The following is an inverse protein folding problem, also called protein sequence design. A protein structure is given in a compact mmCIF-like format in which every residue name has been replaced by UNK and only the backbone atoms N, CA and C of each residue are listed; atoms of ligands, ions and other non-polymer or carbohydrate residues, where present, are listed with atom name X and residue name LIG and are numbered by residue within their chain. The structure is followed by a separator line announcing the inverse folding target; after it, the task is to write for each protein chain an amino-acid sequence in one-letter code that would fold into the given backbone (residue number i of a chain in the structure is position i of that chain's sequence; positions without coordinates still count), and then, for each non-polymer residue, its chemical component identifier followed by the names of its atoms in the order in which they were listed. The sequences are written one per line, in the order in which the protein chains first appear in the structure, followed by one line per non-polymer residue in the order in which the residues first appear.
data_IF_007841342244
#
_entry.id   IF_007841342244
#
_cell.length_a   1.000
_cell.length_b   1.000
_cell.length_c   1.000
_cell.angle_alpha   90.00
_cell.angle_beta   90.00
_cell.angle_gamma   90.00
#
_symmetry.space_group_name_H-M   'P 1'
#
loop_
_entity.id
_entity.type
_entity.pdbx_description
1 polymer ?
#
# COMPACT_ATOMS: atom_id res chain seq x y z
N UNK A 1 -38.07 -18.99 -33.98
CA UNK A 1 -37.76 -18.14 -32.82
C UNK A 1 -36.22 -17.63 -32.73
N UNK A 2 -36.29 -16.56 -32.64
CA UNK A 2 -34.93 -15.54 -32.05
C UNK A 2 -35.00 -15.83 -30.75
N UNK A 3 -33.96 -16.79 -30.31
CA UNK A 3 -33.63 -16.29 -28.24
C UNK A 3 -33.18 -14.92 -28.46
N UNK A 4 -34.11 -14.28 -27.23
CA UNK A 4 -33.41 -13.44 -27.20
C UNK A 4 -32.46 -13.60 -26.38
N UNK A 5 -31.07 -12.85 -26.42
CA UNK A 5 -29.71 -13.08 -25.72
C UNK A 5 -30.04 -12.83 -24.52
N UNK A 6 -30.29 -13.03 -23.36
CA UNK A 6 -30.39 -12.02 -22.11
C UNK A 6 -29.35 -11.59 -22.25
N UNK A 7 -29.22 -10.05 -22.13
CA UNK A 7 -28.17 -9.07 -21.67
C UNK A 7 -27.58 -9.42 -20.34
N UNK A 8 -26.59 -10.05 -20.05
CA UNK A 8 -25.82 -9.58 -18.73
C UNK A 8 -25.88 -8.21 -18.53
N UNK A 9 -26.02 -8.27 -16.77
CA UNK A 9 -26.03 -6.84 -16.24
C UNK A 9 -24.53 -6.32 -16.56
N UNK A 10 -23.64 -7.02 -16.23
CA UNK A 10 -22.10 -6.34 -16.95
C UNK A 10 -21.73 -6.07 -18.25
N UNK A 11 -22.96 -5.95 -19.50
CA UNK A 11 -23.09 -5.35 -20.52
C UNK A 11 -23.42 -4.07 -20.64
N UNK A 12 -23.94 -3.76 -19.43
CA UNK A 12 -24.51 -2.19 -19.12
C UNK A 12 -23.44 -1.54 -18.75
N UNK A 13 -22.95 -0.70 -20.00
CA UNK A 13 -21.93 0.07 -19.42
C UNK A 13 -22.21 1.10 -18.13
N UNK A 14 -23.39 1.93 -17.66
CA UNK A 14 -23.94 2.31 -16.94
C UNK A 14 -23.22 1.83 -15.28
N UNK A 15 -24.04 0.63 -15.45
CA UNK A 15 -24.04 -0.67 -14.14
C UNK A 15 -22.48 -1.22 -13.94
N UNK A 16 -21.97 -1.52 -14.88
CA UNK A 16 -20.19 -1.88 -14.62
C UNK A 16 -19.39 -0.40 -14.34
N UNK A 17 -19.81 0.86 -14.63
CA UNK A 17 -19.07 1.80 -14.16
C UNK A 17 -19.59 2.34 -12.63
N UNK A 18 -20.56 2.36 -12.23
CA UNK A 18 -21.03 2.09 -11.04
C UNK A 18 -20.65 1.56 -9.99
N UNK A 19 -20.66 0.00 -10.57
CA UNK A 19 -20.38 -0.98 -9.72
C UNK A 19 -18.37 -0.38 -9.29
N UNK A 20 -17.96 -0.02 -10.41
CA UNK A 20 -16.45 0.54 -10.35
C UNK A 20 -16.27 1.69 -8.97
N UNK A 21 -17.41 2.02 -8.92
CA UNK A 21 -17.35 3.83 -8.37
C UNK A 21 -17.72 3.24 -6.85
N UNK A 22 -18.79 2.55 -6.79
CA UNK A 22 -18.97 1.56 -5.18
C UNK A 22 -17.47 1.03 -5.10
N UNK A 23 -17.02 0.33 -5.56
CA UNK A 23 -15.61 -0.34 -5.13
C UNK A 23 -14.60 0.52 -4.79
N UNK A 24 -14.12 1.06 -6.01
CA UNK A 24 -13.06 2.17 -5.50
C UNK A 24 -13.79 3.25 -4.17
N UNK A 25 -14.21 3.52 -4.20
CA UNK A 25 -14.62 4.27 -3.42
C UNK A 25 -14.41 3.68 -1.90
N UNK A 26 -14.65 2.43 -1.34
CA UNK A 26 -14.20 1.46 -0.58
C UNK A 26 -13.02 1.41 -0.02
N UNK A 27 -12.53 1.17 -1.46
CA UNK A 27 -10.39 1.32 -1.32
C UNK A 27 -10.01 2.84 -0.99
N UNK A 28 -10.48 3.66 -1.62
CA UNK A 28 -10.40 4.98 -1.49
C UNK A 28 -10.44 5.42 0.42
N UNK A 29 -11.37 5.17 1.01
CA UNK A 29 -11.72 4.92 2.18
C UNK A 29 -10.73 4.37 3.26
N UNK A 30 -10.06 2.65 3.05
CA UNK A 30 -9.26 2.41 3.52
C UNK A 30 -7.87 2.62 3.39
N UNK A 31 -7.55 2.92 1.90
CA UNK A 31 -6.12 3.77 2.14
C UNK A 31 -5.93 5.43 2.69
N UNK A 32 -6.91 6.22 2.85
CA UNK A 32 -7.15 7.27 3.81
C UNK A 32 -6.87 6.64 5.27
N UNK A 33 -7.26 5.98 5.54
CA UNK A 33 -7.14 5.29 6.70
C UNK A 33 -5.96 4.65 7.02
N UNK A 34 -5.12 4.15 6.50
CA UNK A 34 -3.90 3.53 5.86
C UNK A 34 -2.78 4.69 6.49
N UNK A 35 -3.25 5.47 5.86
CA UNK A 35 -1.28 6.57 6.06
C UNK A 35 -2.32 7.67 7.32
N UNK A 36 -3.89 7.97 7.59
CA UNK A 36 -3.88 8.94 8.50
C UNK A 36 -2.85 9.22 9.84
N UNK A 37 -2.33 8.60 10.21
CA UNK A 37 -1.57 8.75 11.39
C UNK A 37 -0.09 9.09 11.08
N UNK A 38 0.45 8.98 9.29
CA UNK A 38 1.48 9.73 9.50
C UNK A 38 1.57 10.79 9.59
N UNK A 39 1.05 11.82 9.13
CA UNK A 39 1.24 12.88 9.53
C UNK A 39 1.01 13.44 11.23
N UNK A 40 0.49 12.83 11.74
CA UNK A 40 0.43 12.65 13.29
C UNK A 40 1.37 12.51 14.02
N UNK A 41 2.10 11.59 13.31
CA UNK A 41 3.55 11.71 14.42
C UNK A 41 4.00 12.57 15.10
N UNK A 42 4.34 14.06 14.84
CA UNK A 42 4.64 15.27 15.91
C UNK A 42 3.20 15.42 17.24
N UNK A 43 2.22 15.32 16.75
CA UNK A 43 1.20 15.45 17.51
C UNK A 43 0.68 14.23 18.65
N UNK A 44 1.23 12.89 18.21
CA UNK A 44 0.95 11.80 19.00
C UNK A 44 1.87 11.83 19.92
N UNK A 45 3.48 12.32 19.97
CA UNK A 45 4.53 12.68 20.80
C UNK A 45 4.43 13.97 21.57
N UNK A 46 3.50 14.78 21.27
CA UNK A 46 3.45 15.91 21.77
C UNK A 46 2.39 15.84 23.01
N UNK A 47 1.35 15.20 22.60
CA UNK A 47 -0.05 15.39 23.36
C UNK A 47 -0.20 14.01 23.72
N UNK A 48 0.10 13.07 23.43
CA UNK A 48 -0.02 11.74 24.24
C UNK A 48 1.24 10.70 24.32
N UNK A 49 2.39 12.15 24.26
CA UNK A 49 3.37 11.55 24.84
C UNK A 49 4.04 10.41 24.25
N UNK A 50 3.71 10.06 23.04
CA UNK A 50 4.39 8.55 22.42
C UNK A 50 5.71 9.03 21.92
N UNK A 51 6.71 8.34 21.94
CA UNK A 51 8.20 7.92 21.22
C UNK A 51 7.64 7.42 19.73
N UNK A 52 9.32 7.66 19.24
CA UNK A 52 9.15 7.20 17.90
C UNK A 52 9.52 5.49 17.70
N UNK A 53 9.60 4.78 18.96
CA UNK A 53 9.85 3.34 18.59
C UNK A 53 8.24 3.00 18.92
N UNK A 54 7.51 3.68 19.60
CA UNK A 54 6.14 3.17 19.89
C UNK A 54 5.50 3.85 18.90
N UNK A 55 5.74 4.73 18.03
CA UNK A 55 4.76 4.87 16.90
C UNK A 55 5.63 4.04 15.83
N UNK A 56 6.93 3.41 15.81
CA UNK A 56 7.11 2.82 14.70
C UNK A 56 6.88 1.12 15.33
N UNK A 57 6.65 0.70 16.38
CA UNK A 57 5.74 -0.42 16.99
C UNK A 57 4.23 -0.37 16.36
N UNK A 58 3.60 0.77 16.50
CA UNK A 58 1.98 1.05 16.26
C UNK A 58 2.17 0.77 14.78
N UNK A 59 3.11 1.12 13.86
CA UNK A 59 2.86 1.45 12.47
C UNK A 59 3.10 -0.10 12.21
N UNK A 60 4.20 -0.48 12.31
CA UNK A 60 4.31 -2.51 12.64
C UNK A 60 3.58 -3.37 11.78
N UNK A 61 2.23 -2.85 13.19
CA UNK A 61 1.01 -3.55 13.27
C UNK A 61 0.56 -3.83 12.32
N UNK A 62 0.59 -3.10 10.92
CA UNK A 62 -0.44 -3.20 9.88
C UNK A 62 -0.35 -4.48 9.33
N UNK A 63 1.16 -4.75 9.40
CA UNK A 63 1.45 -6.05 8.61
C UNK A 63 1.43 -7.82 9.98
N UNK A 64 1.28 -7.58 11.04
CA UNK A 64 1.29 -8.17 11.88
C UNK A 64 0.39 -9.66 11.43
N UNK A 65 -0.81 -9.71 11.46
CA UNK A 65 -1.54 -10.40 10.83
C UNK A 65 -1.89 -11.25 9.17
N UNK A 66 -1.23 -10.32 8.88
CA UNK A 66 -1.07 -11.08 7.53
C UNK A 66 0.48 -11.51 6.73
N UNK A 67 1.63 -11.35 8.13
CA UNK A 67 2.83 -11.92 8.06
C UNK A 67 2.51 -12.89 8.91
N UNK A 68 2.34 -13.08 10.21
CA UNK A 68 2.39 -13.80 10.98
C UNK A 68 1.31 -14.77 11.12
N UNK A 69 0.12 -14.67 10.91
CA UNK A 69 -1.07 -15.85 10.75
C UNK A 69 -1.65 -16.13 9.00
N UNK A 70 -0.80 -15.23 8.09
CA UNK A 70 -0.85 -15.60 6.98
C UNK A 70 -2.02 -15.21 6.43
N UNK A 71 -2.61 -14.36 7.08
CA UNK A 71 -4.19 -13.98 6.84
C UNK A 71 -4.31 -13.09 5.27
N UNK A 72 -3.55 -12.71 4.58
CA UNK A 72 -3.71 -12.75 2.96
C UNK A 72 -3.69 -13.73 2.40
N UNK A 73 -3.29 -15.39 2.63
CA UNK A 73 -3.58 -16.18 1.95
C UNK A 73 -4.88 -16.54 2.50
N UNK A 74 -4.94 -17.06 3.62
CA UNK A 74 -6.19 -17.05 4.44
C UNK A 74 -7.54 -16.60 3.68
N UNK A 75 -7.65 -15.45 3.31
CA UNK A 75 -8.75 -13.94 2.79
C UNK A 75 -8.43 -14.42 1.82
N UNK A 76 -7.79 -15.01 0.46
CA UNK A 76 -7.41 -15.58 -0.90
C UNK A 76 -8.45 -16.95 -0.74
N UNK A 77 -7.72 -17.49 0.07
CA UNK A 77 -8.59 -18.94 0.36
C UNK A 77 -10.45 -18.90 0.35
N UNK A 78 -10.82 -17.69 1.25
CA UNK A 78 -12.08 -17.13 1.81
C UNK A 78 -12.44 -17.14 0.41
N UNK A 79 -12.18 -16.00 -0.32
CA UNK A 79 -12.17 -15.19 -1.13
C UNK A 79 -13.01 -16.51 -2.59
N UNK A 80 -11.87 -17.63 -2.57
CA UNK A 80 -12.18 -18.41 -3.80
C UNK A 80 -13.63 -19.24 -2.88
N UNK A 81 -13.33 -19.45 -1.86
CA UNK A 81 -14.83 -20.45 -0.98
C UNK A 81 -15.78 -19.53 -1.28
N UNK A 82 -16.03 -18.24 -0.54
CA UNK A 82 -17.27 -17.72 -0.19
C UNK A 82 -17.63 -16.70 -1.02
N UNK A 83 -17.05 -16.35 -2.24
CA UNK A 83 -17.08 -15.68 -3.06
C UNK A 83 -16.98 -13.88 -2.88
N UNK A 84 -16.88 -13.09 -3.93
CA UNK A 84 -16.40 -11.57 -3.80
C UNK A 84 -17.68 -11.35 -2.67
N UNK A 85 -18.74 -11.38 -2.17
CA UNK A 85 -20.21 -10.52 -1.31
C UNK A 85 -19.07 -10.31 -0.41
N UNK A 86 -19.05 -12.04 0.34
CA UNK A 86 -18.93 -12.58 1.84
C UNK A 86 -17.66 -11.91 1.93
N UNK A 87 -16.89 -12.08 1.48
CA UNK A 87 -15.25 -11.86 1.38
C UNK A 87 -15.13 -10.26 1.60
N UNK A 88 -15.63 -9.21 0.96
CA UNK A 88 -15.45 -8.19 0.69
C UNK A 88 -16.47 -7.38 1.95
N UNK A 89 -17.60 -8.16 2.53
CA UNK A 89 -18.53 -7.57 3.64
C UNK A 89 -17.50 -7.84 4.60
N UNK A 90 -16.83 -8.98 4.65
CA UNK A 90 -16.28 -9.34 5.79
C UNK A 90 -14.99 -8.22 6.11
N UNK A 91 -14.22 -8.12 5.27
CA UNK A 91 -13.72 -6.92 4.52
C UNK A 91 -13.56 -5.77 5.44
N UNK A 92 -14.76 -5.05 4.74
CA UNK A 92 -15.37 -3.73 5.46
C UNK A 92 -15.61 -3.69 6.75
N UNK A 93 -16.43 -4.90 7.10
CA UNK A 93 -16.25 -4.88 8.96
C UNK A 93 -14.94 -5.20 9.41
N UNK A 94 -14.29 -6.01 9.12
CA UNK A 94 -12.72 -5.73 9.96
C UNK A 94 -12.08 -4.58 9.87
N UNK A 95 -12.02 -3.64 8.67
CA UNK A 95 -11.70 -2.19 8.55
C UNK A 95 -12.41 -1.51 9.13
N UNK A 96 -13.97 -1.43 9.74
CA UNK A 96 -14.37 -0.67 10.98
C UNK A 96 -14.06 -0.81 12.09
N UNK A 97 -14.12 -2.22 12.43
CA UNK A 97 -13.64 -2.62 13.86
C UNK A 97 -12.37 -2.06 14.21
N UNK A 98 -11.76 -2.44 13.18
CA UNK A 98 -9.48 -1.98 13.16
C UNK A 98 -9.72 -0.67 13.64
N UNK A 99 -10.49 0.31 12.97
CA UNK A 99 -10.38 1.88 12.82
C UNK A 99 -11.16 1.94 14.16
N UNK A 100 -12.25 1.24 14.73
CA UNK A 100 -12.87 1.70 15.45
C UNK A 100 -11.93 1.81 17.31
N UNK A 101 -11.18 0.64 17.23
CA UNK A 101 -10.79 0.14 18.27
C UNK A 101 -9.15 1.32 18.36
N UNK A 102 -8.83 1.69 17.33
CA UNK A 102 -7.77 2.56 17.03
C UNK A 102 -8.22 4.10 17.40
N UNK A 103 -9.77 4.51 17.05
CA UNK A 103 -10.20 5.53 17.38
C UNK A 103 -10.58 5.78 18.77
N UNK A 104 -10.82 5.16 19.27
CA UNK A 104 -11.29 4.91 20.81
C UNK A 104 -9.70 4.74 21.69
N UNK A 105 -8.35 4.27 21.19
CA UNK A 105 -7.59 3.82 21.71
C UNK A 105 -6.55 5.57 21.71
N UNK A 106 -6.82 6.09 20.68
CA UNK A 106 -6.68 7.61 20.35
C UNK A 106 -6.92 8.82 20.67
N UNK A 107 -8.60 8.39 21.26
CA UNK A 107 -9.13 9.45 21.80
C UNK A 107 -9.60 9.75 23.53
N UNK A 108 -10.12 10.86 23.98
CA UNK A 108 -9.93 11.17 25.39
C UNK A 108 -10.71 10.19 26.02
N UNK A 109 -11.55 9.36 25.38
CA UNK A 109 -12.40 8.57 26.04
C UNK A 109 -11.28 7.04 26.28
N UNK A 110 -10.10 7.05 26.16
CA UNK A 110 -9.43 5.81 26.83
C UNK A 110 -8.61 6.19 27.91
N UNK A 111 -8.76 5.18 29.12
CA UNK A 111 -9.02 5.16 30.40
C UNK A 111 -8.26 3.90 31.04
N UNK A 112 -7.15 3.13 29.86
CA UNK A 112 -6.38 2.17 30.29
C UNK A 112 -5.16 2.53 30.46
N UNK A 113 -4.76 2.32 31.60
CA UNK A 113 -3.29 2.62 32.13
C UNK A 113 -2.24 1.50 32.49
N UNK A 114 -1.23 1.69 32.16
CA UNK A 114 -0.03 0.88 32.48
C UNK A 114 0.45 0.36 30.86
N UNK A 115 0.62 -0.97 31.37
CA UNK A 115 1.47 -1.62 30.00
C UNK A 115 0.85 -2.71 29.89
N UNK A 116 1.06 -2.82 28.17
CA UNK A 116 0.33 -4.56 27.94
C UNK A 116 1.60 -5.33 27.30
N UNK A 117 2.19 -6.66 27.39
CA UNK A 117 3.58 -7.00 27.42
C UNK A 117 4.67 -5.50 26.79
N UNK A 118 4.66 -5.12 27.42
CA UNK A 118 5.93 -4.07 27.62
C UNK A 118 5.90 -2.34 26.86
N UNK A 119 4.59 -2.36 26.31
CA UNK A 119 3.85 -1.23 25.30
C UNK A 119 3.06 -0.77 26.55
N UNK A 120 3.18 0.58 26.30
CA UNK A 120 1.77 1.70 26.81
C UNK A 120 0.46 0.33 26.33
N UNK A 121 -0.48 0.79 27.25
CA UNK A 121 -1.52 0.17 27.13
C UNK A 121 -2.21 0.95 25.47
N UNK A 122 -2.35 1.75 25.81
CA UNK A 122 -2.85 2.85 24.47
C UNK A 122 -2.27 2.45 23.22
N UNK A 123 -0.57 2.89 23.13
CA UNK A 123 -0.04 1.80 21.93
C UNK A 123 -0.58 0.60 21.34
N UNK A 124 -1.22 -0.33 22.56
CA UNK A 124 -0.96 -1.41 22.01
C UNK A 124 -2.34 -1.72 21.03
N UNK A 125 -2.98 -1.17 22.14
CA UNK A 125 -4.03 -1.38 21.53
C UNK A 125 -5.11 -0.76 19.96
N UNK A 126 -4.00 0.56 20.04
CA UNK A 126 -4.01 1.49 18.84
C UNK A 126 -3.37 0.29 17.45
N UNK A 127 -2.51 -0.33 17.90
CA UNK A 127 -1.55 -1.41 17.08
C UNK A 127 -2.51 -2.43 17.14
N UNK A 128 -3.41 -3.24 17.85
CA UNK A 128 -4.04 -4.51 17.35
C UNK A 128 -5.03 -3.87 16.87
N UNK A 129 -5.56 -2.63 16.82
CA UNK A 129 -6.84 -1.72 15.81
C UNK A 129 -6.51 -2.27 14.23
N UNK A 130 -5.10 -1.12 14.41
CA UNK A 130 -4.52 -1.16 13.00
C UNK A 130 -4.15 -2.82 12.67
N UNK A 131 -3.89 -3.62 13.05
CA UNK A 131 -3.53 -5.11 12.92
C UNK A 131 -4.48 -5.51 11.92
N UNK A 132 -5.65 -5.46 12.76
CA UNK A 132 -7.17 -6.06 12.46
C UNK A 132 -7.40 -5.29 10.88
N UNK A 133 -7.36 -3.92 10.78
CA UNK A 133 -7.33 -3.50 10.04
C UNK A 133 -6.77 -3.30 8.34
N UNK A 134 -5.53 -3.71 8.93
CA UNK A 134 -4.39 -4.22 7.85
C UNK A 134 -5.49 -5.13 6.96
N UNK A 135 -5.40 -6.80 7.88
CA UNK A 135 -6.43 -7.70 6.93
C UNK A 135 -7.54 -7.53 6.37
N UNK A 136 -8.30 -6.60 6.70
CA UNK A 136 -9.48 -5.90 6.20
C UNK A 136 -9.23 -5.36 4.57
N UNK A 137 -8.39 -4.19 4.70
CA UNK A 137 -8.00 -3.43 3.68
C UNK A 137 -6.88 -4.43 2.41
N UNK A 138 -6.01 -5.12 2.80
CA UNK A 138 -5.79 -6.08 1.90
C UNK A 138 -6.68 -7.40 1.43
N UNK A 139 -7.49 -7.57 2.30
CA UNK A 139 -8.32 -8.83 1.87
C UNK A 139 -9.39 -7.88 0.90
N UNK A 140 -9.66 -6.61 1.16
CA UNK A 140 -10.62 -5.90 0.57
C UNK A 140 -10.07 -5.96 -1.01
N UNK A 141 -8.21 -5.52 -1.19
CA UNK A 141 -8.16 -5.27 -2.28
C UNK A 141 -8.47 -6.17 -3.09
N UNK A 142 -7.22 -7.43 -2.24
CA UNK A 142 -7.81 -8.59 -3.71
C UNK A 142 -8.99 -9.06 -3.98
N UNK A 143 -10.02 -8.78 -3.07
CA UNK A 143 -11.66 -8.84 -3.63
C UNK A 143 -12.02 -8.06 -4.53
N UNK A 144 -11.76 -6.51 -4.61
CA UNK A 144 -11.93 -5.44 -5.46
C UNK A 144 -11.32 -5.47 -7.04
N UNK A 145 -10.21 -6.53 -7.03
CA UNK A 145 -9.27 -7.12 -7.93
C UNK A 145 -10.26 -7.76 -8.72
N UNK A 146 -11.09 -9.02 -7.93
CA UNK A 146 -11.67 -9.92 -8.34
C UNK A 146 -12.92 -9.34 -8.88
N UNK A 147 -13.37 -8.51 -8.63
CA UNK A 147 -15.22 -7.74 -8.93
C UNK A 147 -14.73 -7.29 -9.90
N UNK A 148 -13.87 -6.41 -10.85
CA UNK A 148 -12.74 -5.87 -11.81
C UNK A 148 -12.85 -6.67 -12.76
N UNK A 149 -12.58 -7.85 -12.48
CA UNK A 149 -12.11 -8.93 -13.68
C UNK A 149 -13.58 -9.54 -13.84
N UNK A 150 -14.45 -9.88 -12.94
CA UNK A 150 -15.84 -9.84 -13.03
C UNK A 150 -16.82 -9.45 -13.84
N UNK A 151 -16.57 -8.13 -13.35
CA UNK A 151 -17.46 -7.08 -14.03
C UNK A 151 -17.08 -6.59 -15.51
N UNK A 152 -15.39 -6.49 -15.61
CA UNK A 152 -14.83 -6.12 -17.24
C UNK A 152 -14.60 -6.96 -17.95
N UNK A 153 -14.63 -8.26 -17.39
CA UNK A 153 -13.84 -9.27 -18.79
C UNK A 153 -14.24 -9.23 -20.28
N UNK A 154 -13.76 -8.79 -21.06
CA UNK A 154 -13.38 -9.00 -22.31
C UNK A 154 -13.88 -7.72 -22.59
N UNK A 155 -14.01 -6.40 -21.51
CA UNK A 155 -14.41 -4.91 -21.79
C UNK A 155 -13.07 -3.81 -21.61
N UNK A 156 -13.56 -3.00 -20.99
CA UNK A 156 -12.52 -2.26 -20.39
C UNK A 156 -11.37 -2.19 -19.30
N UNK A 157 -11.38 -3.55 -18.67
CA UNK A 157 -11.07 -3.96 -17.36
C UNK A 157 -9.58 -3.10 -16.61
N UNK A 158 -8.42 -3.37 -17.70
CA UNK A 158 -7.45 -2.58 -17.89
C UNK A 158 -7.31 -0.83 -17.16
N UNK A 159 -8.51 -0.09 -18.01
CA UNK A 159 -8.64 1.26 -17.27
C UNK A 159 -9.16 1.19 -16.33
N UNK A 160 -10.27 0.08 -15.50
CA UNK A 160 -10.89 -0.14 -14.25
C UNK A 160 -10.01 -0.13 -13.69
N UNK A 161 -9.24 -1.25 -13.57
CA UNK A 161 -7.95 -1.46 -12.81
C UNK A 161 -7.12 -0.46 -12.54
N UNK A 162 -6.84 0.68 -13.50
CA UNK A 162 -5.94 1.97 -13.32
C UNK A 162 -6.42 2.87 -12.51
N UNK A 163 -7.65 2.86 -12.93
CA UNK A 163 -9.26 3.93 -12.39
C UNK A 163 -9.02 3.54 -10.52
N UNK A 164 -9.54 2.52 -10.66
CA UNK A 164 -9.04 2.02 -8.86
C UNK A 164 -8.05 2.25 -8.23
N UNK A 165 -6.99 1.88 -9.42
CA UNK A 165 -5.14 1.98 -8.55
C UNK A 165 -5.30 3.79 -7.94
N UNK A 166 -5.75 4.14 -8.98
CA UNK A 166 -5.90 6.00 -8.97
C UNK A 166 -6.48 6.47 -8.13
N UNK A 167 -7.78 5.80 -7.64
CA UNK A 167 -8.10 6.18 -6.41
C UNK A 167 -8.10 5.89 -5.26
N UNK A 168 -7.66 4.86 -5.03
CA UNK A 168 -6.92 4.63 -3.63
C UNK A 168 -5.27 4.99 -3.65
N UNK A 169 -4.64 5.47 -4.51
CA UNK A 169 -3.17 6.54 -4.38
C UNK A 169 -4.26 7.99 -4.00
N UNK A 170 -5.17 8.04 -4.64
CA UNK A 170 -5.89 9.80 -3.49
C UNK A 170 -6.37 9.77 -2.75
N UNK A 171 -6.59 8.37 -1.57
CA UNK A 171 -6.79 8.19 -0.48
C UNK A 171 -5.58 8.75 0.31
N UNK A 172 -4.06 7.64 -0.24
CA UNK A 172 -3.02 7.96 0.47
C UNK A 172 -2.67 9.51 0.73
N UNK A 173 -2.85 10.58 -0.68
CA UNK A 173 -2.73 11.62 -1.25
C UNK A 173 -3.40 12.95 0.30
N UNK A 174 -4.90 12.57 -0.21
CA UNK A 174 -5.57 13.14 1.20
C UNK A 174 -5.21 12.96 2.42
N UNK A 175 -5.00 11.47 2.66
CA UNK A 175 -4.61 11.54 3.99
C UNK A 175 -3.51 12.45 4.25
N UNK A 176 -2.18 12.08 3.60
CA UNK A 176 -0.71 12.80 4.16
C UNK A 176 -1.24 14.65 4.17
N UNK A 177 -2.18 15.62 3.18
CA UNK A 177 -2.15 16.38 3.05
C UNK A 177 -3.75 17.35 3.78
N UNK A 178 -4.75 16.50 4.07
CA UNK A 178 -5.74 16.99 4.90
C UNK A 178 -5.30 16.26 6.49
N UNK A 179 -5.05 16.21 6.62
CA UNK A 179 -5.10 15.49 8.37
C UNK A 179 -4.55 16.00 9.25
N UNK A 180 -3.48 16.79 9.47
CA UNK A 180 -3.28 17.43 10.51
C UNK A 180 -3.46 18.86 10.28
N UNK A 181 -4.04 19.74 9.47
CA UNK A 181 -5.38 20.88 8.98
C UNK A 181 -6.62 20.76 9.92
N UNK A 182 -7.18 19.33 9.42
CA UNK A 182 -7.86 18.60 10.35
C UNK A 182 -7.89 18.93 12.12
N UNK A 183 -7.05 17.96 12.52
CA UNK A 183 -6.96 17.72 13.80
C UNK A 183 -7.04 18.95 14.72
N UNK A 184 -5.92 20.30 13.78
CA UNK A 184 -5.73 21.47 14.47
C UNK A 184 -7.14 22.03 14.24
N UNK A 185 -8.09 22.20 13.14
CA UNK A 185 -9.80 22.52 13.17
C UNK A 185 -10.29 22.82 14.10
N UNK A 186 -9.83 20.79 14.64
CA UNK A 186 -11.49 20.74 15.43
C UNK A 186 -10.47 19.69 16.87
N UNK A 187 -9.21 20.79 17.34
CA UNK A 187 -8.37 20.78 17.85
C UNK A 187 -8.64 18.94 18.69
N UNK A 188 -8.14 17.94 17.91
CA UNK A 188 -8.31 16.69 18.25
C UNK A 188 -7.62 15.62 17.43
N UNK A 189 -6.70 15.07 17.89
CA UNK A 189 -5.71 14.01 16.90
C UNK A 189 -6.76 12.90 16.61
N UNK A 190 -7.85 12.59 17.21
CA UNK A 190 -8.80 11.60 17.26
C UNK A 190 -9.46 11.98 15.84
N UNK A 191 -9.78 13.11 15.76
CA UNK A 191 -10.90 13.93 14.73
C UNK A 191 -10.69 13.25 13.34
N UNK A 192 -9.36 12.98 12.63
CA UNK A 192 -9.31 12.57 11.58
C UNK A 192 -9.15 10.96 11.60
N UNK A 193 -9.78 10.60 12.67
CA UNK A 193 -9.23 8.62 12.47
C UNK A 193 -11.24 8.58 12.72
N UNK A 194 -11.98 9.71 13.21
CA UNK A 194 -13.58 9.38 13.51
C UNK A 194 -14.29 9.94 12.18
N UNK A 195 -13.27 10.77 11.03
CA UNK A 195 -13.95 10.71 9.89
C UNK A 195 -13.63 9.86 8.92
N UNK A 196 -12.50 9.03 9.04
CA UNK A 196 -11.61 7.77 8.86
C UNK A 196 -13.23 6.76 8.99
N UNK A 197 -13.72 6.59 10.20
CA UNK A 197 -14.37 5.78 10.75
C UNK A 197 -15.49 5.65 9.79
N UNK A 198 -16.43 7.34 10.12
CA UNK A 198 -17.47 7.57 9.20
C UNK A 198 -17.76 7.06 7.57
N UNK A 199 -16.44 7.49 7.10
CA UNK A 199 -16.27 6.96 5.82
C UNK A 199 -15.79 5.63 5.61
N UNK A 200 -15.31 4.89 6.18
CA UNK A 200 -15.38 3.37 5.88
C UNK A 200 -16.79 3.18 6.44
N UNK A 201 -17.97 3.39 6.92
CA UNK A 201 -19.27 3.38 7.51
C UNK A 201 -20.00 3.03 6.21
N UNK A 202 -19.60 4.46 5.57
CA UNK A 202 -20.17 4.64 4.61
C UNK A 202 -19.59 3.60 3.26
N UNK A 203 -18.37 3.24 3.23
CA UNK A 203 -18.07 2.81 2.78
C UNK A 203 -18.49 1.25 2.17
N UNK A 204 -19.28 0.65 3.75
CA UNK A 204 -19.47 -0.36 3.91
C UNK A 204 -21.18 -0.38 3.59
N UNK A 205 -21.74 0.68 3.09
CA UNK A 205 -23.52 0.73 2.81
C UNK A 205 -23.00 0.85 1.04
N UNK A 206 -21.96 1.71 0.83
CA UNK A 206 -21.49 1.26 -0.86
C UNK A 206 -21.36 -0.04 -1.12
N UNK A 207 -20.66 -0.77 -0.64
CA UNK A 207 -20.17 -2.07 -0.98
C UNK A 207 -21.68 -2.93 -0.75
N UNK A 208 -22.14 -2.98 0.34
CA UNK A 208 -23.76 -3.33 0.30
C UNK A 208 -24.74 -3.44 -1.13
N UNK A 209 -24.56 -1.70 -1.28
CA UNK A 209 -25.11 -1.76 -2.73
C UNK A 209 -24.98 -2.41 -3.79
N UNK A 210 -23.46 -2.92 -3.75
CA UNK A 210 -22.73 -3.47 -4.77
C UNK A 210 -22.54 -5.08 -4.79
N UNK A 211 -23.43 -5.52 -3.25
CA UNK A 211 -23.75 -7.04 -3.76
C UNK A 211 -25.37 -6.98 -4.12
N UNK A 212 -25.74 -6.11 -3.41
CA UNK A 212 -27.80 -6.21 -4.44
C UNK A 212 -27.00 -6.11 -6.17
N UNK A 213 -26.22 -5.76 -6.46
CA UNK A 213 -26.05 -5.47 -8.00
C UNK A 213 -25.18 -6.99 -8.64
N UNK A 214 -24.63 -7.39 -7.83
CA UNK A 214 -23.74 -9.10 -8.44
C UNK A 214 -24.59 -9.69 -8.06
N UNK A 215 -25.63 -10.01 -6.97
CA UNK A 215 -26.84 -10.89 -7.03
C UNK A 215 -27.96 -10.33 -8.70
N UNK A 216 -27.83 -9.40 -8.59
CA UNK A 216 -28.56 -9.31 -10.24
C UNK A 216 -27.96 -9.56 -11.30
N UNK A 217 -26.68 -9.44 -11.18
CA UNK A 217 -25.45 -10.49 -12.23
C UNK A 217 -25.82 -11.53 -12.14
N UNK A 218 -25.92 -12.37 -11.02
CA UNK A 218 -26.28 -13.89 -11.19
C UNK A 218 -27.47 -14.15 -11.87
N UNK A 219 -28.63 -13.21 -11.46
CA UNK A 219 -29.82 -13.59 -12.02
C UNK A 219 -29.72 -13.76 -13.37
N UNK A 220 -29.22 -12.89 -14.08
CA UNK A 220 -28.94 -12.10 -15.45
C UNK A 220 -27.81 -13.19 -16.58
N UNK A 221 -27.05 -13.82 -15.48
CA UNK A 221 -26.34 -14.40 -16.64
C UNK A 221 -26.41 -15.91 -16.75
N UNK A 222 -27.56 -16.56 -16.34
CA UNK A 222 -27.35 -17.88 -16.42
C UNK A 222 -26.39 -18.84 -15.64
N UNK A 223 -26.66 -20.35 -15.93
CA UNK A 223 -25.84 -21.35 -15.59
C UNK A 223 -24.42 -21.04 -16.42
N UNK A 224 -24.13 -19.94 -16.91
CA UNK A 224 -22.73 -20.16 -17.65
C UNK A 224 -21.70 -20.52 -16.77
N UNK A 225 -20.91 -21.37 -16.83
CA UNK A 225 -19.44 -21.51 -16.03
C UNK A 225 -18.56 -20.85 -15.88
N UNK A 226 -18.30 -19.87 -14.79
CA UNK A 226 -17.04 -19.22 -14.33
C UNK A 226 -15.94 -19.95 -14.80
N UNK A 227 -15.24 -19.68 -15.70
CA UNK A 227 -13.94 -20.17 -15.68
C UNK A 227 -12.87 -19.79 -14.33
N UNK A 228 -13.46 -20.86 -13.28
CA UNK A 228 -12.86 -21.22 -12.33
C UNK A 228 -10.86 -20.54 -12.17
N UNK A 229 -11.03 -19.14 -11.76
CA UNK A 229 -9.37 -19.12 -11.42
C UNK A 229 -8.62 -19.86 -10.67
N UNK A 230 -6.98 -20.63 -11.38
CA UNK A 230 -6.51 -21.37 -10.95
C UNK A 230 -6.44 -21.34 -9.27
N UNK A 231 -7.46 -22.19 -8.66
CA UNK A 231 -7.05 -21.60 -7.09
C UNK A 231 -5.85 -21.82 -6.57
N UNK A 232 -5.49 -21.07 -5.05
CA UNK A 232 -4.02 -21.23 -4.16
C UNK A 232 -3.88 -22.55 -4.31
N UNK A 233 -3.20 -23.43 -4.76
CA UNK A 233 -2.01 -24.62 -4.20
C UNK A 233 -1.06 -24.79 -3.15
N UNK A 234 -1.13 -25.59 -2.14
CA UNK A 234 0.40 -25.47 -1.94
C UNK A 234 1.00 -26.22 -2.08
N UNK A 235 0.95 -27.02 -3.13
CA UNK A 235 2.20 -27.89 -3.64
C UNK A 235 2.75 -26.64 -4.35
N UNK A 236 2.36 -25.67 -4.96
CA UNK A 236 2.87 -24.79 -6.04
C UNK A 236 3.67 -23.76 -5.06
N UNK A 237 3.87 -24.09 -3.90
CA UNK A 237 4.63 -23.00 -3.23
C UNK A 237 6.05 -23.80 -3.17
N UNK A 238 6.18 -25.01 -2.57
CA UNK A 238 7.56 -25.69 -2.98
C UNK A 238 8.51 -25.48 -4.54
N UNK A 239 7.63 -25.44 -5.94
CA UNK A 239 8.17 -25.15 -6.81
C UNK A 239 8.54 -23.70 -7.02
N UNK A 240 7.51 -22.64 -6.70
CA UNK A 240 8.09 -21.64 -6.48
C UNK A 240 9.05 -21.05 -5.72
N UNK A 241 9.53 -21.24 -4.47
CA UNK A 241 10.41 -21.34 -3.85
C UNK A 241 11.91 -21.54 -4.13
N UNK A 242 11.81 -22.93 -5.15
CA UNK A 242 12.68 -22.89 -5.61
C UNK A 242 13.28 -22.38 -7.00
N UNK A 243 12.51 -21.81 -7.29
CA UNK A 243 12.72 -20.72 -8.55
C UNK A 243 13.72 -19.62 -7.81
N UNK A 244 15.33 -19.30 -8.63
CA UNK A 244 16.16 -18.43 -8.65
C UNK A 244 15.23 -16.71 -9.10
N UNK A 245 14.51 -17.26 -9.60
CA UNK A 245 13.86 -15.51 -10.25
C UNK A 245 13.01 -15.08 -9.44
N UNK A 246 12.71 -16.59 -9.01
CA UNK A 246 11.24 -15.76 -8.04
C UNK A 246 11.55 -14.76 -6.70
N UNK A 247 12.56 -15.72 -6.03
CA UNK A 247 13.40 -14.73 -5.04
C UNK A 247 13.64 -13.72 -5.63
N UNK A 248 14.69 -13.32 -6.52
CA UNK A 248 15.04 -11.91 -6.60
C UNK A 248 13.89 -11.05 -7.41
N UNK A 249 12.92 -11.26 -7.76
CA UNK A 249 11.80 -10.58 -8.07
C UNK A 249 11.68 -10.35 -6.32
N UNK A 250 10.99 -10.93 -5.49
CA UNK A 250 10.55 -10.67 -4.12
C UNK A 250 11.49 -10.07 -3.35
N UNK A 251 12.90 -10.10 -3.58
CA UNK A 251 13.53 -9.51 -2.72
C UNK A 251 13.60 -8.16 -3.32
N UNK A 252 13.74 -8.13 -4.69
CA UNK A 252 13.56 -6.34 -5.16
C UNK A 252 12.08 -5.50 -4.80
N UNK A 253 11.04 -6.33 -4.64
CA UNK A 253 9.90 -5.82 -4.35
C UNK A 253 10.14 -5.12 -2.90
N UNK A 254 10.60 -6.51 -2.21
CA UNK A 254 10.52 -6.10 -0.66
C UNK A 254 11.28 -4.57 -0.10
N UNK A 255 12.73 -4.75 -0.45
CA UNK A 255 13.75 -4.05 -0.70
C UNK A 255 13.13 -2.54 -1.12
N UNK A 256 12.52 -2.28 -2.40
CA UNK A 256 12.08 -1.23 -3.27
C UNK A 256 11.10 -0.50 -2.54
N UNK A 257 9.88 -1.53 -1.60
CA UNK A 257 9.19 -1.01 -1.04
C UNK A 257 9.10 -0.38 0.23
N UNK A 258 10.23 -1.21 1.04
CA UNK A 258 10.50 -0.97 2.34
C UNK A 258 11.34 0.42 2.43
N UNK A 259 12.14 0.62 0.95
CA UNK A 259 12.63 2.27 1.10
C UNK A 259 11.32 3.43 0.97
N UNK A 260 9.97 2.71 0.75
CA UNK A 260 9.32 3.89 0.18
C UNK A 260 8.22 4.11 1.01
N UNK A 261 7.43 2.78 1.00
CA UNK A 261 5.80 3.17 2.06
C UNK A 261 6.24 3.48 3.50
N UNK A 262 7.64 2.54 4.00
CA UNK A 262 7.91 2.95 5.54
C UNK A 262 8.31 4.55 5.81
N UNK A 263 9.12 4.94 4.93
CA UNK A 263 9.82 6.56 4.47
C UNK A 263 8.42 7.55 4.49
N UNK A 264 7.30 7.16 3.70
CA UNK A 264 6.02 7.57 3.31
C UNK A 264 5.51 7.95 5.15
N UNK A 265 5.81 6.72 5.83
CA UNK A 265 5.50 6.94 7.63
C UNK A 265 6.15 8.12 8.49
N UNK A 266 7.30 8.34 7.72
CA UNK A 266 8.02 9.09 8.30
C UNK A 266 8.03 10.68 7.60
N UNK A 267 7.37 11.00 6.73
CA UNK A 267 8.48 11.63 5.49
C UNK A 267 7.63 13.06 6.03
N UNK A 268 6.56 13.26 6.73
CA UNK A 268 5.73 14.66 7.33
C UNK A 268 6.88 15.16 8.20
N UNK A 269 7.07 14.04 9.26
CA UNK A 269 8.09 14.19 10.32
C UNK A 269 9.57 14.61 9.75
N UNK A 270 9.59 14.41 8.37
CA UNK A 270 11.11 14.66 8.16
C UNK A 270 10.78 16.15 7.68
N UNK A 271 9.92 16.53 7.08
CA UNK A 271 9.73 18.05 6.58
C UNK A 271 9.90 18.81 7.46
N UNK A 272 9.13 18.43 8.50
CA UNK A 272 9.23 19.43 10.00
C UNK A 272 10.26 19.46 10.53
N UNK A 273 11.00 18.18 10.85
CA UNK A 273 12.51 18.40 11.77
C UNK A 273 13.71 18.71 11.10
N UNK A 274 13.73 18.76 9.56
CA UNK A 274 14.97 18.73 8.52
C UNK A 274 14.40 19.94 8.04
N UNK A 275 13.44 20.44 7.33
CA UNK A 275 13.47 21.54 6.36
C UNK A 275 12.31 22.80 6.99
N UNK A 276 12.27 22.54 8.23
CA UNK A 276 11.53 23.59 9.27
C UNK A 276 9.86 24.05 8.29
N UNK A 277 9.20 23.31 7.54
CA UNK A 277 8.05 22.74 6.98
C UNK A 277 7.25 23.37 8.20
N UNK A 278 6.56 24.17 8.07
CA UNK A 278 4.80 24.22 8.86
C UNK A 278 4.06 23.17 9.47
N UNK A 279 3.82 22.39 10.52
CA UNK A 279 3.52 20.56 10.32
C UNK A 279 2.18 20.78 9.94
N UNK A 280 1.06 22.11 9.43
CA UNK A 280 -0.30 21.74 8.83
C UNK A 280 0.14 21.94 7.05
N UNK A 281 1.40 22.31 6.76
CA UNK A 281 1.89 22.52 5.01
C UNK A 281 2.40 20.98 4.87
N UNK A 282 3.42 20.16 5.74
CA UNK A 282 4.47 19.47 5.95
C UNK A 282 4.27 18.19 5.15
N UNK A 283 2.66 17.43 5.19
CA UNK A 283 1.81 16.32 4.34
C UNK A 283 1.89 16.53 2.76
N UNK A 284 1.52 18.00 2.60
CA UNK A 284 1.46 18.39 0.94
C UNK A 284 3.36 18.00 0.19
N UNK A 285 4.09 17.71 0.92
CA UNK A 285 5.23 17.23 -0.02
C UNK A 285 5.37 16.12 -0.26
N UNK A 286 5.42 15.39 0.81
CA UNK A 286 4.88 13.16 0.85
C UNK A 286 3.85 13.14 -0.01
N UNK A 287 3.18 14.23 -0.21
CA UNK A 287 1.82 13.66 -0.97
C UNK A 287 1.62 14.03 -2.31
N UNK A 288 2.81 14.12 -3.01
CA UNK A 288 3.27 14.97 -4.05
C UNK A 288 3.54 12.80 -4.51
N UNK A 289 4.23 12.54 -3.71
CA UNK A 289 4.55 10.94 -4.78
C UNK A 289 2.95 10.14 -4.77
N UNK A 290 2.05 9.88 -4.30
CA UNK A 290 1.04 9.27 -4.86
C UNK A 290 -0.09 10.16 -5.48
N UNK A 291 0.29 11.70 -5.70
CA UNK A 291 -0.22 12.08 -6.90
C UNK A 291 0.51 11.95 -8.35
N UNK A 292 1.85 12.13 -8.03
CA UNK A 292 2.62 11.44 -9.34
C UNK A 292 2.23 10.02 -9.67
N UNK A 293 1.85 9.09 -8.90
CA UNK A 293 1.92 7.88 -9.70
C UNK A 293 0.22 7.59 -10.41
N UNK A 294 -0.54 8.62 -9.89
CA UNK A 294 -1.79 8.02 -10.68
C UNK A 294 -1.66 9.17 -12.08
N UNK A 295 -0.53 9.17 -12.44
CA UNK A 295 -0.33 9.78 -14.49
C UNK A 295 0.95 8.89 -14.26
N UNK A 296 1.98 9.04 -13.64
CA UNK A 296 3.06 8.55 -14.19
C UNK A 296 3.51 6.80 -13.91
N UNK A 297 2.60 6.26 -13.58
CA UNK A 297 2.50 4.57 -13.52
C UNK A 297 2.05 4.32 -15.37
N UNK A 298 0.74 5.05 -15.18
CA UNK A 298 0.26 3.97 -16.98
C UNK A 298 1.38 4.75 -17.68
N UNK A 299 1.61 5.82 -17.93
CA UNK A 299 2.82 6.44 -18.75
C UNK A 299 3.99 5.07 -18.52
N UNK A 300 4.65 4.54 -17.99
CA UNK A 300 5.73 3.94 -17.64
C UNK A 300 4.78 2.67 -17.78
N UNK A 301 4.28 1.88 -17.54
CA UNK A 301 3.80 0.76 -17.88
C UNK A 301 3.77 0.59 -19.30
N UNK A 302 2.90 1.27 -20.07
CA UNK A 302 2.76 1.62 -21.92
C UNK A 302 4.46 1.57 -22.71
N UNK A 303 5.04 2.45 -21.78
CA UNK A 303 6.70 2.65 -22.28
C UNK A 303 7.12 1.25 -22.01
N UNK A 304 7.12 0.56 -20.59
CA UNK A 304 7.67 -1.15 -20.78
C UNK A 304 6.71 -1.59 -22.09
N UNK A 305 5.57 -1.97 -21.52
CA UNK A 305 4.90 -2.54 -23.17
C UNK A 305 5.52 -2.51 -24.48
N UNK A 306 6.14 -1.45 -25.05
CA UNK A 306 6.37 -1.06 -26.09
C UNK A 306 7.75 -1.17 -26.50
N UNK A 307 8.78 -0.36 -25.14
CA UNK A 307 9.88 -0.72 -25.68
C UNK A 307 10.37 -1.96 -25.05
N UNK A 308 10.03 -2.62 -23.81
CA UNK A 308 10.78 -3.70 -23.34
C UNK A 308 11.75 -3.20 -22.00
N UNK A 309 12.70 -3.64 -21.80
CA UNK A 309 13.88 -3.51 -21.09
C UNK A 309 13.17 -3.19 -19.42
N UNK A 310 12.25 -4.49 -18.98
CA UNK A 310 12.23 -4.28 -17.35
C UNK A 310 13.12 -4.47 -16.26
N UNK A 311 14.35 -5.21 -16.88
CA UNK A 311 15.21 -5.62 -15.57
C UNK A 311 15.77 -4.02 -15.93
N UNK A 312 16.29 -3.44 -16.91
CA UNK A 312 17.01 -1.81 -16.86
C UNK A 312 15.87 -1.04 -16.30
N UNK A 313 14.63 -0.91 -16.21
CA UNK A 313 13.54 0.13 -15.79
C UNK A 313 13.69 -0.36 -14.41
N UNK A 314 14.00 -1.26 -13.77
CA UNK A 314 13.93 -1.58 -12.06
C UNK A 314 15.38 -1.22 -11.70
N UNK A 315 16.67 -1.46 -12.08
CA UNK A 315 17.82 -0.90 -11.98
C UNK A 315 17.84 0.82 -11.96
N UNK A 316 17.44 2.09 -13.09
CA UNK A 316 16.69 2.96 -12.91
C UNK A 316 15.88 3.51 -11.69
N UNK A 317 15.35 2.87 -11.68
CA UNK A 317 14.33 2.91 -10.40
C UNK A 317 14.96 2.81 -9.45
N UNK A 318 15.64 1.71 -8.95
CA UNK A 318 16.94 1.75 -7.72
C UNK A 318 18.10 2.82 -7.92
N UNK A 319 18.36 3.04 -8.62
CA UNK A 319 19.08 4.12 -8.56
C UNK A 319 18.90 5.09 -8.29
N UNK A 320 17.71 5.83 -8.93
CA UNK A 320 17.33 7.27 -8.33
C UNK A 320 16.35 6.57 -6.83
N UNK A 321 16.40 6.11 -6.46
CA UNK A 321 15.55 5.68 -4.85
C UNK A 321 16.82 6.10 -4.06
N UNK A 322 18.10 5.40 -4.65
CA UNK A 322 19.63 5.28 -3.90
C UNK A 322 19.41 7.05 -3.70
N UNK A 323 19.27 8.05 -5.16
CA UNK A 323 20.17 9.50 -5.03
C UNK A 323 18.83 10.04 -4.19
N UNK A 324 17.50 9.86 -4.06
CA UNK A 324 16.40 10.43 -3.02
C UNK A 324 17.12 10.29 -1.99
N UNK A 325 17.15 8.90 -1.27
CA UNK A 325 17.57 9.22 0.43
C UNK A 325 18.82 9.63 0.78
N UNK A 326 20.06 9.18 -0.27
CA UNK A 326 21.46 10.05 -0.29
C UNK A 326 21.25 11.42 -0.22
N UNK A 327 20.18 12.45 -1.13
CA UNK A 327 20.10 13.65 -1.05
C UNK A 327 19.17 14.00 0.61
N UNK A 328 18.52 13.49 0.90
CA UNK A 328 17.89 13.55 1.79
C UNK A 328 18.47 12.99 3.25
N UNK A 329 19.89 12.02 3.27
CA UNK A 329 20.60 12.36 4.27
C UNK A 329 21.55 13.38 4.34
N UNK A 330 22.41 14.27 3.23
CA UNK A 330 23.01 14.76 3.22
C UNK A 330 22.59 16.51 4.07
N UNK A 331 23.44 17.07 4.72
CA UNK A 331 22.68 17.99 5.12
C UNK A 331 22.93 19.45 4.16
N UNK A 332 22.42 19.10 3.17
CA UNK A 332 22.97 20.45 2.49
C UNK A 332 21.04 21.07 1.58
N UNK A 333 20.99 21.93 1.56
CA UNK A 333 19.89 22.27 1.16
C UNK A 333 18.80 22.19 2.15
N UNK A 334 18.39 22.67 3.17
CA UNK A 334 17.32 22.55 3.95
C UNK A 334 16.12 23.56 3.43
N UNK A 335 16.17 23.33 2.46
CA UNK A 335 14.95 24.41 1.93
C UNK A 335 13.43 23.63 1.48
N UNK A 336 12.67 23.73 1.77
CA UNK A 336 11.06 22.86 1.63
C UNK A 336 10.48 22.60 -0.07
N UNK A 337 11.40 23.52 -0.64
CA UNK A 337 11.58 23.33 -2.38
C UNK A 337 12.68 22.35 -2.90
N UNK A 338 13.61 21.97 -2.19
CA UNK A 338 14.77 21.13 -2.39
C UNK A 338 13.92 19.31 -2.38
N UNK A 339 13.27 19.63 -0.96
CA UNK A 339 12.53 18.13 -0.40
C UNK A 339 11.33 18.18 -1.82
N UNK A 340 10.55 18.65 -1.67
CA UNK A 340 9.81 19.04 -2.78
C UNK A 340 9.80 18.29 -4.21
N UNK A 341 11.36 19.22 -4.58
CA UNK A 341 12.18 18.10 -5.76
C UNK A 341 12.71 17.26 -5.78
N UNK A 342 12.83 16.54 -4.25
CA UNK A 342 13.61 14.99 -4.38
C UNK A 342 12.24 14.00 -4.08
N UNK A 343 10.77 14.67 -3.93
CA UNK A 343 9.48 13.91 -3.43
C UNK A 343 9.53 13.84 -4.95
N UNK A 344 9.25 14.65 -6.05
CA UNK A 344 9.01 14.38 -7.37
C UNK A 344 9.75 12.92 -7.99
N UNK A 345 10.90 13.64 -7.74
CA UNK A 345 12.04 12.38 -8.52
C UNK A 345 11.93 11.10 -7.69
N UNK A 346 11.51 10.82 -6.64
CA UNK A 346 11.16 9.72 -5.64
C UNK A 346 9.47 9.39 -6.54
N UNK A 347 9.02 10.09 -6.21
CA UNK A 347 7.29 9.38 -7.23
C UNK A 347 7.49 9.02 -9.07
N UNK A 348 8.95 9.32 -9.46
CA UNK A 348 9.16 9.31 -11.22
C UNK A 348 9.81 7.41 -10.46
N UNK A 349 10.83 7.23 -9.60
CA UNK A 349 11.21 6.04 -9.02
C UNK A 349 9.95 5.07 -8.94
N UNK A 350 9.27 5.29 -8.29
CA UNK A 350 8.11 4.67 -7.59
C UNK A 350 7.03 4.20 -8.50
N UNK A 351 7.40 4.80 -9.64
CA UNK A 351 6.42 4.99 -10.83
C UNK A 351 7.22 3.86 -11.96
N UNK A 352 8.66 4.09 -12.15
CA UNK A 352 9.13 3.06 -12.60
C UNK A 352 9.53 1.60 -12.32
N UNK A 353 9.55 1.72 -10.94
CA UNK A 353 9.63 -0.08 -10.76
C UNK A 353 8.87 -0.55 -10.64
N UNK A 354 7.01 -0.87 -10.14
CA UNK A 354 6.18 -1.37 -10.19
C UNK A 354 5.54 -1.48 -11.52
N UNK A 355 5.50 -0.81 -12.62
CA UNK A 355 4.98 -0.90 -14.03
C UNK A 355 6.09 -1.42 -14.38
N UNK A 356 7.76 -2.40 -14.35
CA UNK A 356 8.04 -3.07 -14.77
C UNK A 356 8.37 -4.60 -13.91
N UNK A 357 7.90 -4.03 -12.92
CA UNK A 357 8.24 -5.87 -11.93
C UNK A 357 7.20 -6.14 -12.31
N UNK A 358 5.80 -5.95 -11.58
CA UNK A 358 4.43 -6.62 -11.75
C UNK A 358 4.51 -7.94 -12.76
N UNK A 359 4.58 -6.85 -14.29
CA UNK A 359 4.33 -7.06 -15.44
C UNK A 359 5.61 -8.27 -15.54
N UNK A 360 6.50 -8.15 -15.20
CA UNK A 360 7.74 -9.09 -15.63
C UNK A 360 7.72 -10.33 -14.35
N UNK A 361 6.48 -10.56 -13.08
CA UNK A 361 6.20 -12.10 -12.80
C UNK A 361 5.60 -12.95 -13.62
N UNK A 362 4.97 -12.85 -14.88
CA UNK A 362 4.40 -13.76 -15.32
C UNK A 362 5.28 -14.52 -16.15
N UNK A 363 6.39 -13.61 -16.40
CA UNK A 363 7.50 -14.37 -17.57
C UNK A 363 8.64 -14.87 -17.17
N UNK A 364 8.73 -15.02 -15.34
CA UNK A 364 9.56 -16.11 -14.60
C UNK A 364 8.83 -17.08 -14.19
N UNK A 365 7.52 -17.06 -13.92
CA UNK A 365 6.20 -17.81 -13.02
C UNK A 365 5.64 -18.69 -14.18
N UNK A 366 4.92 -20.09 -14.29
CA UNK A 366 4.37 -20.28 -15.08
C UNK A 366 2.78 -19.60 -14.89
N UNK A 367 1.98 -19.83 -15.75
CA UNK A 367 0.69 -18.94 -15.71
C UNK A 367 -0.04 -19.48 -14.64
N UNK A 368 0.04 -21.03 -14.56
CA UNK A 368 -0.78 -21.82 -13.57
C UNK A 368 -0.03 -21.47 -12.14
N UNK A 369 0.28 -20.91 -11.60
CA UNK A 369 0.90 -20.94 -10.80
C UNK A 369 1.45 -19.34 -10.44
N UNK A 370 0.73 -18.09 -11.24
CA UNK A 370 0.83 -16.89 -10.85
C UNK A 370 -0.34 -16.29 -9.63
N UNK A 371 -1.02 -16.94 -9.34
CA UNK A 371 -1.83 -16.56 -8.14
C UNK A 371 -0.98 -16.74 -6.93
N UNK A 372 -0.24 -17.94 -6.50
CA UNK A 372 0.61 -18.43 -5.30
C UNK A 372 1.79 -17.65 -5.26
N UNK A 373 2.61 -16.87 -6.41
CA UNK A 373 3.62 -16.54 -6.58
C UNK A 373 3.31 -14.90 -5.92
N UNK A 374 2.25 -14.25 -6.77
CA UNK A 374 1.99 -13.10 -6.20
C UNK A 374 1.59 -13.30 -4.18
N UNK A 375 0.76 -13.77 -4.17
CA UNK A 375 0.05 -13.76 -2.99
C UNK A 375 1.48 -14.04 -2.04
N UNK A 376 2.72 -15.01 -2.58
CA UNK A 376 3.99 -15.06 -1.85
C UNK A 376 4.79 -13.26 -1.51
N UNK A 377 5.04 -13.06 -2.94
CA UNK A 377 5.62 -11.75 -3.30
C UNK A 377 5.04 -10.86 -2.67
N UNK A 378 3.59 -10.74 -2.31
CA UNK A 378 2.81 -9.70 -1.31
C UNK A 378 3.05 -10.20 0.64
N UNK A 379 3.21 -11.34 0.69
CA UNK A 379 3.46 -11.91 1.50
C UNK A 379 5.08 -11.23 2.13
N UNK A 380 6.05 -11.57 1.52
CA UNK A 380 7.57 -10.98 1.82
C UNK A 380 7.66 -9.54 2.12
N UNK A 381 6.51 -9.11 0.81
CA UNK A 381 6.71 -7.46 1.05
C UNK A 381 5.98 -6.94 1.90
N UNK A 382 4.97 -7.70 3.02
CA UNK A 382 4.68 -7.46 3.97
C UNK A 382 5.45 -7.62 5.23
N UNK A 383 6.56 -8.32 5.23
CA UNK A 383 7.15 -9.03 6.56
C UNK A 383 8.26 -6.86 6.62
N UNK A 384 8.97 -7.01 5.31
CA UNK A 384 9.14 -5.21 4.89
C UNK A 384 8.66 -4.40 5.48
N UNK A 385 7.02 -4.04 5.18
CA UNK A 385 6.66 -2.59 5.35
C UNK A 385 5.80 -2.97 7.30
N UNK A 386 6.44 -4.20 7.66
CA UNK A 386 6.34 -4.38 9.24
C UNK A 386 6.82 -4.26 10.05
N UNK A 387 8.51 -4.56 9.83
CA UNK A 387 9.77 -4.81 10.22
C UNK A 387 10.54 -3.19 10.22
N UNK A 388 10.30 -2.88 8.87
CA UNK A 388 11.37 -1.43 8.31
C UNK A 388 11.05 0.03 9.17
N UNK A 389 9.20 0.23 9.69
CA UNK A 389 8.66 1.34 10.52
C UNK A 389 9.61 0.78 12.08
N UNK A 390 9.00 0.21 12.41
CA UNK A 390 9.83 -0.37 14.00
C UNK A 390 11.25 0.03 14.29
N UNK A 391 11.84 -0.75 13.13
CA UNK A 391 13.57 0.19 12.90
C UNK A 391 13.81 1.27 13.10
N UNK A 392 13.11 1.62 12.17
CA UNK A 392 13.27 3.30 11.81
C UNK A 392 12.77 4.21 13.13
N UNK A 393 11.81 3.66 13.93
CA UNK A 393 11.45 4.64 15.24
C UNK A 393 12.36 4.07 16.46
N UNK A 394 12.74 2.68 16.61
CA UNK A 394 13.87 2.74 17.40
C UNK A 394 15.03 3.28 17.24
N UNK A 395 15.78 3.58 15.70
CA UNK A 395 17.07 4.06 15.17
C UNK A 395 16.31 5.95 15.73
N UNK A 396 15.58 6.43 15.41
CA UNK A 396 15.00 7.66 15.72
C UNK A 396 15.58 8.25 17.06
N UNK A 397 15.03 7.09 18.01
CA UNK A 397 14.64 7.16 19.62
C UNK A 397 16.02 7.13 20.32
N UNK A 398 17.03 6.51 19.57
CA UNK A 398 17.99 5.38 20.06
C UNK A 398 19.32 6.68 19.70
N UNK A 399 19.24 7.00 18.90
CA UNK A 399 20.53 7.53 18.20
C UNK A 399 20.33 9.27 17.50
N UNK A 400 19.34 9.61 17.51
CA UNK A 400 18.91 11.09 16.52
C UNK A 400 18.64 11.52 17.45
N UNK A 401 17.97 11.29 18.65
CA UNK A 401 17.12 12.72 19.57
C UNK A 401 18.31 13.88 19.41
N UNK A 402 17.85 15.27 19.51
CA UNK A 402 18.71 16.55 18.65
C UNK A 402 17.91 17.30 20.40
N UNK A 403 18.40 17.78 21.09
CA UNK A 403 17.98 19.25 21.61
C UNK A 403 17.96 19.90 20.94
N UNK A 404 17.03 21.08 20.78
CA UNK A 404 16.88 22.38 20.07
C UNK A 404 16.77 23.39 21.44
N UNK A 405 16.48 23.26 22.44
CA UNK A 405 16.37 24.20 23.08
C UNK A 405 15.23 24.79 23.75
N UNK A 406 13.83 23.85 23.14
CA UNK A 406 12.33 24.73 22.56
C UNK A 406 11.41 23.80 24.06
N UNK A 407 12.21 22.36 24.26
CA UNK A 407 11.84 21.61 25.24
C UNK A 407 10.60 20.80 24.34
N UNK A 408 10.94 20.79 23.14
CA UNK A 408 10.11 19.82 22.20
C UNK A 408 11.14 18.84 21.97
N UNK A 409 11.04 17.23 21.70
CA UNK A 409 11.49 16.30 20.68
C UNK A 409 11.58 16.65 19.88
N UNK A 410 12.81 16.71 19.26
CA UNK A 410 13.50 17.46 17.56
C UNK A 410 14.64 15.74 17.16
N UNK A 411 14.33 15.78 15.73
CA UNK A 411 14.71 14.21 15.44
C UNK A 411 16.39 14.62 14.40
N UNK A 412 17.57 14.07 14.03
CA UNK A 412 18.30 14.01 13.39
C UNK A 412 18.05 12.94 12.25
N UNK A 413 17.41 13.34 11.30
CA UNK A 413 17.38 12.30 9.94
C UNK A 413 17.73 11.76 9.37
N UNK A 414 19.29 12.00 9.42
CA UNK A 414 20.09 11.48 8.95
C UNK A 414 20.68 10.14 8.82
N UNK A 415 20.59 9.55 9.85
CA UNK A 415 20.77 7.95 10.10
C UNK A 415 19.73 7.06 9.53
N UNK A 416 18.26 7.54 9.92
CA UNK A 416 17.14 7.14 9.03
C UNK A 416 17.20 7.12 7.11
N UNK A 417 17.61 8.34 7.00
CA UNK A 417 18.16 8.58 5.19
C UNK A 417 18.51 7.56 5.08
N UNK A 418 20.20 7.44 5.38
CA UNK A 418 21.31 6.68 5.77
C UNK A 418 20.84 5.31 5.07
N UNK A 419 19.49 4.98 5.85
CA UNK A 419 19.01 3.12 6.20
C UNK A 419 18.36 2.93 4.55
N UNK A 420 17.27 3.84 4.65
CA UNK A 420 16.91 3.87 3.24
C UNK A 420 17.33 4.16 1.87
N UNK A 421 18.60 4.89 1.94
CA UNK A 421 19.31 4.52 0.99
C UNK A 421 20.41 3.11 0.94
N UNK A 422 20.20 2.51 2.39
CA UNK A 422 20.79 1.28 1.85
C UNK A 422 19.75 -0.02 1.32
N UNK A 423 18.47 0.34 1.38
CA UNK A 423 17.86 -0.81 1.11
C UNK A 423 17.85 -0.73 -0.72
N UNK A 424 17.82 1.09 -1.01
CA UNK A 424 18.43 0.75 -2.46
C UNK A 424 18.98 0.51 -3.19
N UNK A 425 20.71 0.27 -2.03
CA UNK A 425 21.32 -0.31 -2.67
C UNK A 425 21.65 -1.40 -3.13
N UNK A 426 20.55 -2.08 -1.69
CA UNK A 426 20.26 -3.58 -1.52
C UNK A 426 19.33 -4.11 -3.05
N UNK A 427 18.27 -2.90 -3.13
CA UNK A 427 17.41 -3.46 -4.43
C UNK A 427 18.27 -2.89 -5.63
N UNK A 428 19.06 -2.48 -5.92
CA UNK A 428 19.99 -2.36 -6.93
C UNK A 428 21.07 -3.21 -7.35
N UNK A 429 21.55 -3.78 -6.23
CA UNK A 429 21.90 -5.46 -6.14
C UNK A 429 21.22 -6.27 -6.71
N UNK A 430 20.20 -6.51 -6.26
CA UNK A 430 19.22 -7.92 -6.51
C UNK A 430 18.72 -7.30 -7.90
N UNK A 431 18.46 -6.30 -8.78
CA UNK A 431 17.98 -5.87 -9.99
C UNK A 431 19.43 -6.39 -10.59
N UNK A 432 20.53 -6.02 -10.25
CA UNK A 432 21.68 -6.11 -11.04
C UNK A 432 21.44 -8.17 -11.48
N UNK A 433 21.37 -8.70 -10.54
CA UNK A 433 21.46 -9.88 -10.25
C UNK A 433 20.46 -10.60 -10.91
N UNK A 434 18.82 -9.57 -11.08
CA UNK A 434 17.61 -10.29 -12.02
C UNK A 434 18.27 -10.26 -13.37
N UNK A 435 18.35 -9.33 -13.85
CA UNK A 435 18.95 -8.63 -15.21
C UNK A 435 20.33 -9.89 -16.04
N UNK A 436 21.14 -9.98 -14.63
CA UNK A 436 21.89 -11.25 -15.08
C UNK A 436 21.55 -12.44 -15.24
N UNK A 437 20.33 -12.83 -14.52
CA UNK A 437 19.50 -14.16 -13.93
C UNK A 437 18.59 -14.31 -15.72
N UNK A 438 17.93 -13.03 -16.28
CA UNK A 438 17.36 -12.94 -16.99
C UNK A 438 17.95 -13.35 -18.16
N UNK A 439 19.00 -12.93 -18.87
CA UNK A 439 20.49 -13.42 -19.76
C UNK A 439 20.41 -14.71 -19.58
N UNK A 440 20.96 -15.08 -18.47
CA UNK A 440 20.90 -17.00 -18.53
C UNK A 440 20.25 -17.51 -18.91
N UNK A 441 18.78 -17.29 -18.12
CA UNK A 441 17.85 -18.14 -18.25
C UNK A 441 16.71 -17.65 -19.53
N UNK A 442 17.11 -16.45 -20.03
CA UNK A 442 16.17 -16.43 -21.14
C UNK A 442 14.60 -15.72 -20.52
N UNK A 443 14.62 -15.05 -19.61
CA UNK A 443 12.96 -14.84 -19.27
C UNK A 443 11.60 -13.90 -20.21
N UNK A 444 13.24 -13.14 -20.33
CA UNK A 444 12.41 -12.11 -22.02
C UNK A 444 11.97 -11.32 -21.02
N UNK A 445 12.51 -10.94 -19.80
CA UNK A 445 12.41 -9.42 -19.44
C UNK A 445 12.84 -7.96 -20.02
N UNK A 446 13.91 -8.39 -20.77
CA UNK A 446 14.13 -6.94 -21.59
C UNK A 446 13.19 -6.67 -23.13
N UNK A 447 12.78 -8.09 -23.26
CA UNK A 447 12.01 -8.14 -24.20
C UNK A 447 10.42 -7.10 -23.96
N UNK A 448 10.04 -6.40 -25.39
CA UNK A 448 8.53 -5.94 -25.36
C UNK A 448 7.27 -6.93 -25.07
N UNK A 449 6.38 -6.39 -24.24
CA UNK A 449 5.52 -7.60 -24.38
C UNK A 449 4.33 -6.86 -25.61
N UNK A 450 4.45 -5.57 -26.40
CA UNK A 450 3.74 -5.88 -27.44
C UNK A 450 4.30 -6.18 -28.17
N UNK A 451 4.64 -6.76 -29.27
CA UNK A 451 5.07 -6.98 -30.86
C UNK A 451 4.76 -5.87 -31.53
N UNK A 452 5.20 -4.84 -31.67
CA UNK A 452 5.23 -4.29 -33.18
C UNK A 452 5.06 -4.70 -34.52
#
# INVERSE_FOLDING_TARGET
MTEKMQQKLSDSKVARWSVLALVAFTMLTGYILTDVMSPLKPMLEEQLGWNSTEYGFFTSAYGWFNVFLFMLIIGGIILDKMGVRFTGLASCVLMIIGCGIKYWAISDAFSMEGELFGWKAQVMVAALGYALFGVGVETAGITVSKIIVRWFKGKEMALAMGLEMATARLGTAMALSITVPFATYFQSIAAPILLCLIMLCIGLITFLVFCVMDRKLDASAGADEEEAEEPFRLKDILVIVTSKGFWLIALLCVLFYSAVFPFLKYATDLMVNKYNVDPELAGNIPAILPFGTILLTPFFGNLYDRKGKGATIMMYGALMLIGVHLLFTLPILNEWWFATIVMIVLGIAFSLVPSAMWPSVPKIIPEKQLGTAYAMIFWVQNIGLSMVPLLIGWILDTYCKVDNGTGKIAYDYTLPMAVFTGFGILALFIALLLKHEDKRKGYGLELPNIKG
#
